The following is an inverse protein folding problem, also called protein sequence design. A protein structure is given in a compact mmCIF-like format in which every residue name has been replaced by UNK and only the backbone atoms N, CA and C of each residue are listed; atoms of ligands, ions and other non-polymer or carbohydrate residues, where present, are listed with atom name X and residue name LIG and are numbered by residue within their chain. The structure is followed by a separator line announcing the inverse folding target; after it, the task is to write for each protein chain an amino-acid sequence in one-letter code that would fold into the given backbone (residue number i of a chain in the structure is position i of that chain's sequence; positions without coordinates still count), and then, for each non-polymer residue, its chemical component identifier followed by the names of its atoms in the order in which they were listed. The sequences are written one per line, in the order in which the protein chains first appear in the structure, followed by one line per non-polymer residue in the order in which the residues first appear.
data_IF_985332405753
#
_entry.id   IF_985332405753
#
_cell.length_a   1.000
_cell.length_b   1.000
_cell.length_c   1.000
_cell.angle_alpha   90.00
_cell.angle_beta   90.00
_cell.angle_gamma   90.00
#
_symmetry.space_group_name_H-M   'P 1'
#
loop_
_entity.id
_entity.type
_entity.pdbx_description
1 polymer ?
#
# COMPACT_ATOMS: atom_id res chain seq x y z
N UNK A 1 6.65 26.32 -6.39
CA UNK A 1 5.27 26.52 -6.58
C UNK A 1 4.85 24.66 -7.28
N UNK A 2 3.44 24.88 -7.86
CA UNK A 2 3.02 23.63 -8.09
C UNK A 2 3.31 23.19 -9.42
N UNK A 3 4.07 23.78 -10.05
CA UNK A 3 4.53 23.61 -11.01
C UNK A 3 6.05 22.56 -10.88
N UNK A 4 6.51 23.31 -10.39
CA UNK A 4 8.01 22.59 -9.90
C UNK A 4 7.70 20.96 -9.21
N UNK A 5 6.67 21.43 -8.07
CA UNK A 5 6.20 19.55 -7.64
C UNK A 5 5.71 18.67 -8.85
N UNK A 6 4.97 19.36 -9.66
CA UNK A 6 4.76 18.50 -10.72
C UNK A 6 5.94 17.76 -11.49
N UNK A 7 6.67 18.73 -11.99
CA UNK A 7 7.63 18.58 -13.00
C UNK A 7 8.46 17.53 -12.14
N UNK A 8 8.91 17.61 -10.90
CA UNK A 8 9.63 16.89 -9.99
C UNK A 8 8.65 15.34 -10.08
N UNK A 9 7.65 15.23 -10.05
CA UNK A 9 6.98 14.35 -9.59
C UNK A 9 6.33 13.34 -10.88
N UNK A 10 6.37 14.25 -12.11
CA UNK A 10 6.83 13.32 -13.62
C UNK A 10 8.00 12.81 -13.85
N UNK A 11 9.38 13.35 -13.28
CA UNK A 11 10.65 12.80 -13.17
C UNK A 11 10.84 12.17 -12.51
N UNK A 12 10.21 11.81 -11.44
CA UNK A 12 10.51 10.62 -10.52
C UNK A 12 9.86 9.48 -11.16
N UNK A 13 8.58 9.34 -11.59
CA UNK A 13 7.61 8.31 -11.96
C UNK A 13 8.52 7.76 -13.37
N UNK A 14 8.97 8.97 -14.21
CA UNK A 14 9.81 7.90 -15.17
C UNK A 14 11.19 7.91 -14.89
N UNK A 15 11.77 8.22 -14.06
CA UNK A 15 13.07 7.51 -13.18
C UNK A 15 12.72 6.73 -12.58
N UNK A 16 12.00 6.67 -12.03
CA UNK A 16 11.74 4.97 -10.99
C UNK A 16 11.21 4.18 -12.07
N UNK A 17 10.50 4.37 -13.20
CA UNK A 17 10.11 3.77 -14.06
C UNK A 17 11.23 3.11 -15.10
N UNK A 18 12.09 3.57 -15.43
CA UNK A 18 13.31 3.36 -16.07
C UNK A 18 14.21 2.33 -15.32
N UNK A 19 14.16 2.87 -14.09
CA UNK A 19 14.85 1.94 -12.67
C UNK A 19 14.37 0.61 -12.85
N UNK A 20 13.07 0.59 -12.69
CA UNK A 20 12.57 -0.84 -12.49
C UNK A 20 12.30 -1.59 -13.82
N UNK A 21 12.34 -1.28 -14.79
CA UNK A 21 12.71 -1.73 -16.14
C UNK A 21 13.95 -2.25 -16.58
N UNK A 22 14.94 -1.69 -15.57
CA UNK A 22 16.53 -2.57 -15.50
C UNK A 22 16.48 -3.53 -14.86
N UNK A 23 16.33 -3.50 -14.05
CA UNK A 23 15.75 -5.09 -13.28
C UNK A 23 14.61 -6.26 -13.51
N UNK A 24 14.84 -5.88 -14.94
CA UNK A 24 13.72 -6.54 -15.48
C UNK A 24 12.02 -6.41 -15.62
N UNK A 25 11.08 -7.13 -16.26
CA UNK A 25 9.72 -6.91 -16.49
C UNK A 25 8.72 -7.77 -15.58
N UNK A 26 9.69 -8.56 -14.41
CA UNK A 26 8.75 -8.95 -13.40
C UNK A 26 9.01 -8.16 -12.28
N UNK A 27 10.63 -7.90 -11.98
CA UNK A 27 9.98 -6.08 -11.17
C UNK A 27 9.64 -5.45 -11.22
N UNK A 28 9.74 -4.32 -13.07
CA UNK A 28 8.94 -3.59 -12.95
C UNK A 28 7.23 -3.45 -13.36
N UNK A 29 6.84 -4.87 -13.06
CA UNK A 29 5.25 -5.18 -12.85
C UNK A 29 4.81 -5.05 -11.51
N UNK A 30 5.73 -5.72 -11.02
CA UNK A 30 5.55 -5.94 -9.00
C UNK A 30 5.82 -4.17 -8.81
N UNK A 31 6.41 -3.44 -8.84
CA UNK A 31 6.78 -2.32 -8.50
C UNK A 31 5.80 -0.94 -8.92
N UNK A 32 5.28 -1.59 -10.11
CA UNK A 32 3.77 -1.02 -10.62
C UNK A 32 2.95 -1.05 -9.98
N UNK A 33 2.83 -2.37 -9.11
CA UNK A 33 1.23 -2.70 -8.91
C UNK A 33 1.25 -1.87 -7.54
N UNK A 34 2.62 -2.21 -6.83
CA UNK A 34 2.80 -1.48 -5.68
C UNK A 34 2.48 0.13 -5.32
N UNK A 35 3.44 0.74 -6.60
CA UNK A 35 2.67 2.26 -6.67
C UNK A 35 1.28 2.52 -7.14
N UNK A 36 0.94 1.62 -7.97
CA UNK A 36 -0.07 1.93 -8.08
C UNK A 36 -1.33 1.75 -7.26
N UNK A 37 -1.08 0.74 -6.42
CA UNK A 37 -1.84 0.52 -5.39
C UNK A 37 -2.10 2.15 -4.59
N UNK A 38 -0.98 2.70 -4.28
CA UNK A 38 -0.79 3.68 -3.42
C UNK A 38 -1.54 4.93 -3.78
N UNK A 39 -1.49 4.90 -5.32
CA UNK A 39 -1.98 6.03 -6.26
C UNK A 39 -3.46 5.95 -6.06
N UNK A 40 -4.14 4.55 -6.10
CA UNK A 40 -5.41 4.25 -5.82
C UNK A 40 -6.15 4.63 -4.99
N UNK A 41 -5.38 4.15 -3.72
CA UNK A 41 -5.68 4.81 -2.71
C UNK A 41 -5.93 6.27 -2.05
N UNK A 42 -4.66 7.41 -2.71
CA UNK A 42 -4.84 8.62 -2.72
C UNK A 42 -6.10 8.98 -3.71
N UNK A 43 -6.20 8.71 -5.05
CA UNK A 43 -7.45 8.74 -5.89
C UNK A 43 -8.61 8.87 -5.62
N UNK A 44 -9.07 7.80 -4.33
CA UNK A 44 -10.21 8.05 -4.02
C UNK A 44 -10.71 6.94 -2.94
N UNK A 45 -10.14 5.74 -3.06
CA UNK A 45 -10.05 4.70 -2.47
C UNK A 45 -10.20 4.88 -0.49
N UNK A 46 -9.38 5.76 -0.14
CA UNK A 46 -9.37 6.21 0.86
C UNK A 46 -10.35 6.66 1.92
N UNK A 47 -11.41 6.70 0.76
CA UNK A 47 -12.75 7.64 1.44
C UNK A 47 -13.69 6.72 1.46
N UNK A 48 -13.54 5.17 0.88
CA UNK A 48 -14.69 4.26 0.45
C UNK A 48 -14.20 2.79 1.51
N UNK A 49 -15.36 2.11 1.93
CA UNK A 49 -14.98 0.74 1.98
C UNK A 49 -13.73 -0.27 1.60
N UNK A 50 -13.28 0.21 0.75
CA UNK A 50 -12.36 -0.79 -0.15
C UNK A 50 -10.68 0.34 0.55
N UNK A 51 -11.31 0.94 1.29
CA UNK A 51 -9.50 1.85 1.80
C UNK A 51 -8.33 0.82 2.11
N UNK A 52 -8.94 -0.27 2.56
CA UNK A 52 -8.20 -1.62 3.05
C UNK A 52 -6.91 -2.31 1.75
N UNK A 53 -7.84 -2.49 0.40
CA UNK A 53 -7.11 -2.94 -0.48
C UNK A 53 -6.01 -2.97 -0.93
N UNK A 54 -5.56 -1.31 -1.09
CA UNK A 54 -4.56 -0.65 -1.38
C UNK A 54 -3.27 -1.61 -0.75
N UNK A 55 -3.67 -1.38 0.58
CA UNK A 55 -2.54 -1.76 1.81
C UNK A 55 -2.26 -3.68 1.54
N UNK A 56 -3.44 -3.93 1.48
CA UNK A 56 -3.47 -5.70 0.82
C UNK A 56 -2.45 -6.16 0.13
N UNK A 57 -2.93 -5.43 -1.33
CA UNK A 57 -2.27 -5.41 -2.43
C UNK A 57 -0.79 -4.76 -2.52
N UNK A 58 -0.56 -3.58 -2.07
CA UNK A 58 0.85 -3.22 -1.88
C UNK A 58 2.03 -4.22 -0.62
N UNK A 59 1.58 -4.47 0.25
CA UNK A 59 2.20 -5.12 1.40
C UNK A 59 2.50 -6.52 1.26
N UNK A 60 1.16 -7.40 0.11
CA UNK A 60 1.15 -8.55 -0.74
C UNK A 60 2.04 -8.49 -1.44
N UNK A 61 2.63 -7.86 -2.42
CA UNK A 61 3.59 -7.44 -3.35
C UNK A 61 4.77 -7.25 -3.36
N UNK A 62 5.18 -6.61 -1.81
CA UNK A 62 6.35 -5.83 -1.33
C UNK A 62 7.52 -7.07 -1.15
N UNK A 63 7.45 -8.38 -0.32
CA UNK A 63 7.95 -9.24 -0.67
C UNK A 63 8.50 -9.82 -2.03
N UNK A 64 7.85 -9.78 -3.30
CA UNK A 64 8.29 -10.15 -4.84
C UNK A 64 8.92 -8.76 -5.47
N UNK A 65 8.60 -8.01 -4.62
CA UNK A 65 9.46 -6.43 -5.00
C UNK A 65 10.85 -6.78 -4.78
N UNK A 66 11.39 -7.33 -3.18
CA UNK A 66 12.41 -7.32 -2.75
C UNK A 66 13.28 -8.62 -3.83
N UNK A 67 12.46 -9.55 -3.49
CA UNK A 67 13.22 -10.90 -4.42
C UNK A 67 13.72 -10.74 -5.78
N UNK A 68 12.79 -10.35 -6.69
CA UNK A 68 13.00 -9.64 -7.91
C UNK A 68 13.82 -8.85 -8.20
N UNK A 69 14.07 -7.72 -7.40
CA UNK A 69 15.09 -6.96 -7.04
C UNK A 69 16.79 -7.74 -6.89
N UNK A 70 16.44 -9.05 -6.49
CA UNK A 70 18.19 -9.41 -6.27
C UNK A 70 18.44 -10.17 -7.71
N UNK A 71 19.78 -10.69 -7.06
CA UNK A 71 20.63 -11.64 -8.17
C UNK A 71 20.10 -12.44 -9.09
N UNK A 72 19.14 -13.26 -8.38
CA UNK A 72 18.10 -14.58 -8.76
C UNK A 72 16.96 -14.12 -8.77
N UNK A 73 16.13 -13.40 -9.72
CA UNK A 73 15.10 -13.11 -9.78
C UNK A 73 13.67 -13.76 -9.52
N UNK A 74 13.37 -14.21 -8.51
CA UNK A 74 12.13 -15.11 -8.73
C UNK A 74 11.16 -14.58 -7.46
N UNK A 75 9.54 -14.91 -7.96
CA UNK A 75 8.93 -14.44 -6.93
C UNK A 75 8.79 -14.52 -5.71
N UNK A 76 8.51 -13.80 -4.50
CA UNK A 76 8.62 -14.75 -3.26
C UNK A 76 7.07 -15.74 -2.90
N UNK A 77 7.60 -16.93 -2.12
CA UNK A 77 6.73 -17.51 -1.56
C UNK A 77 5.21 -17.17 -1.30
N UNK A 78 4.38 -17.63 -1.59
CA UNK A 78 2.93 -17.36 -1.69
C UNK A 78 2.90 -16.77 0.06
N UNK A 79 3.23 -17.85 0.86
CA UNK A 79 2.85 -17.37 2.08
C UNK A 79 3.56 -15.90 2.21
N UNK A 80 4.91 -15.96 2.29
CA UNK A 80 5.46 -14.60 2.66
C UNK A 80 4.60 -13.32 1.75
N UNK A 81 4.20 -13.65 0.89
CA UNK A 81 2.96 -12.86 -0.11
C UNK A 81 1.35 -12.06 0.78
N UNK A 82 1.21 -13.69 1.26
CA UNK A 82 0.21 -13.74 2.29
C UNK A 82 0.25 -12.76 3.70
N UNK A 83 1.43 -13.34 4.27
CA UNK A 83 1.97 -12.18 5.75
C UNK A 83 2.06 -11.19 5.39
N UNK A 84 2.46 -10.66 4.24
CA UNK A 84 2.65 -9.18 3.77
C UNK A 84 1.27 -8.56 3.35
N UNK A 85 0.43 -9.37 2.99
CA UNK A 85 -1.04 -8.90 2.86
C UNK A 85 -1.59 -8.62 3.89
N UNK A 86 -1.44 -9.74 5.10
CA UNK A 86 -1.83 -9.78 6.34
C UNK A 86 -1.06 -8.32 6.98
N UNK A 87 -0.28 -7.91 7.55
CA UNK A 87 0.16 -6.93 8.06
C UNK A 87 -0.09 -5.72 7.29
N UNK A 88 -0.20 -5.85 5.78
CA UNK A 88 -0.41 -4.47 5.40
C UNK A 88 -2.59 -4.04 5.84
N UNK A 89 -3.24 -4.93 6.19
CA UNK A 89 -4.63 -4.73 6.75
C UNK A 89 -3.92 -4.06 8.73
N UNK A 90 -2.93 -4.55 8.81
CA UNK A 90 -2.84 -3.95 10.59
C UNK A 90 -2.12 -2.94 10.24
N UNK A 91 -1.16 -2.38 9.21
CA UNK A 91 -0.29 -1.40 9.14
C UNK A 91 -2.22 -0.31 8.48
N UNK A 92 -2.89 -0.31 7.62
CA UNK A 92 -4.12 0.21 7.90
C UNK A 92 -4.84 0.72 8.68
N UNK A 93 -5.40 -0.04 9.29
CA UNK A 93 -5.92 0.21 10.53
C UNK A 93 -5.02 0.80 11.47
N UNK A 94 -3.55 0.18 12.01
CA UNK A 94 -3.27 1.44 12.84
C UNK A 94 -3.02 2.55 12.38
N UNK A 95 -2.93 3.15 11.08
CA UNK A 95 -2.83 4.45 10.33
C UNK A 95 -3.82 5.12 10.82
N UNK A 96 -5.21 4.87 10.51
CA UNK A 96 -6.15 5.18 11.08
C UNK A 96 -6.68 5.61 12.26
N UNK A 97 -6.35 4.78 13.35
CA UNK A 97 -7.12 4.85 14.69
C UNK A 97 -6.50 5.82 15.59
N UNK A 98 -5.80 7.07 15.24
CA UNK A 98 -5.28 8.27 15.94
C UNK A 98 -5.72 9.03 15.44
N UNK A 99 -6.25 9.09 14.40
CA UNK A 99 -6.98 10.05 13.62
C UNK A 99 -8.35 10.00 12.99
N UNK A 100 -8.68 9.44 13.15
CA UNK A 100 -10.43 8.24 13.13
C UNK A 100 -11.11 9.46 13.45
N UNK A 101 -11.38 10.36 14.14
CA UNK A 101 -12.24 11.70 14.20
C UNK A 101 -11.80 12.57 13.37
N UNK A 102 -10.52 13.21 13.19
CA UNK A 102 -10.35 14.57 12.45
C UNK A 102 -10.36 14.01 10.89
N UNK A 103 -9.92 12.69 10.34
CA UNK A 103 -10.41 12.47 9.27
C UNK A 103 -11.41 12.10 8.64
N UNK A 104 -12.52 11.85 9.42
CA UNK A 104 -13.97 11.93 9.50
C UNK A 104 -14.37 13.30 9.24
N UNK A 105 -13.92 14.38 10.04
CA UNK A 105 -13.88 15.38 9.73
C UNK A 105 -13.63 16.16 8.55
N UNK A 106 -12.71 15.88 8.07
CA UNK A 106 -12.37 16.02 6.51
C UNK A 106 -12.46 15.29 5.14
N UNK A 107 -13.74 14.57 5.88
CA UNK A 107 -14.49 13.65 4.70
C UNK A 107 -14.16 12.62 4.36
N UNK A 108 -13.09 11.86 4.88
CA UNK A 108 -12.48 11.05 5.21
C UNK A 108 -12.65 9.25 5.82
N UNK A 109 -13.64 9.05 5.05
CA UNK A 109 -14.36 7.49 5.26
C UNK A 109 -14.10 6.12 4.67
N UNK A 110 -12.83 6.12 5.40
CA UNK A 110 -12.65 4.58 5.06
C UNK A 110 -13.08 3.40 5.83
N UNK A 111 -12.70 1.96 5.57
CA UNK A 111 -13.12 0.78 6.19
C UNK A 111 -12.84 1.23 8.07
N UNK A 112 -11.94 1.35 8.29
CA UNK A 112 -11.67 1.37 10.05
C UNK A 112 -12.38 2.57 10.22
N UNK A 113 -12.48 4.08 9.66
CA UNK A 113 -13.95 4.63 10.29
C UNK A 113 -15.44 4.46 10.16
N UNK A 114 -15.69 3.41 9.22
CA UNK A 114 -16.77 2.64 8.83
C UNK A 114 -17.24 1.46 10.72
N UNK A 115 -16.13 0.80 10.68
CA UNK A 115 -16.23 0.00 11.95
C UNK A 115 -15.66 0.64 13.26
N UNK A 116 -15.93 1.79 13.52
CA UNK A 116 -14.98 2.68 14.56
C UNK A 116 -13.49 2.02 15.06
N UNK A 117 -13.87 2.79 16.48
CA UNK A 117 -12.48 2.99 16.63
C UNK A 117 -12.20 1.42 17.43
N UNK A 118 -13.27 0.86 18.44
CA UNK A 118 -12.58 -0.62 19.31
C UNK A 118 -12.90 -1.61 17.65
N UNK A 119 -13.84 -2.07 16.98
CA UNK A 119 -13.19 -3.19 15.83
C UNK A 119 -12.41 -2.91 15.29
N UNK A 120 -11.99 -1.82 14.84
CA UNK A 120 -10.72 -1.00 13.98
C UNK A 120 -9.28 -1.40 15.18
N UNK A 121 -9.43 -1.41 16.06
CA UNK A 121 -8.29 -1.71 16.88
C UNK A 121 -8.26 -3.49 17.08
N UNK A 122 -9.19 -3.47 17.16
CA UNK A 122 -9.70 -5.84 16.76
C UNK A 122 -8.38 -6.11 15.89
N UNK A 123 -9.19 -5.44 14.88
CA UNK A 123 -8.30 -5.61 13.31
C UNK A 123 -7.16 -5.90 13.03
N UNK A 124 -6.35 -4.25 13.63
CA UNK A 124 -5.19 -4.01 13.44
C UNK A 124 -4.00 -5.11 14.20
N UNK A 125 -4.72 -5.38 15.77
CA UNK A 125 -3.72 -6.21 16.45
C UNK A 125 -4.34 -8.06 16.10
N UNK A 126 -5.41 -8.30 15.54
CA UNK A 126 -5.66 -9.39 15.48
C UNK A 126 -4.95 -9.83 14.06
N UNK A 127 -4.88 -8.93 13.11
CA UNK A 127 -3.98 -9.07 11.89
C UNK A 127 -2.11 -9.38 12.08
N UNK A 128 -2.18 -8.17 12.88
CA UNK A 128 -0.57 -8.45 13.54
C UNK A 128 -0.06 -9.47 14.03
N UNK A 129 -1.37 -10.33 15.07
CA UNK A 129 -0.90 -10.99 15.60
C UNK A 129 -0.78 -12.78 14.59
N UNK A 130 -1.58 -11.98 13.45
CA UNK A 130 -1.59 -13.67 12.47
C UNK A 130 -0.52 -13.46 11.55
N UNK A 131 -0.26 -12.27 11.21
CA UNK A 131 1.03 -12.17 10.35
C UNK A 131 2.65 -12.29 10.53
#
# INVERSE_FOLDING_TARGET
TVGLVRAAALVTVVACGAASAALGPAFLLAHGVLVGAGWAYNAGLKRTAASVVPFVVAFGTLPSVVALGGPDPVPAAAWAMATGAVLGVSIHFTNVLPDLEDDARTGVRGLPHRLGRVPSGLVAFGALALG
#
